data_IF_103227185622
#
_entry.id   IF_103227185622
#
_cell.length_a   1.000
_cell.length_b   1.000
_cell.length_c   1.000
_cell.angle_alpha   90.00
_cell.angle_beta   90.00
_cell.angle_gamma   90.00
#
_symmetry.space_group_name_H-M   'P 1'
#
loop_
_entity.id
_entity.type
_entity.pdbx_description
1 polymer ?
#
# COMPACT_ATOMS: atom_id res chain seq x y z
N UNK A 1 -10.72 -4.65 -11.81
CA UNK A 1 -9.62 -3.40 -11.99
C UNK A 1 -8.57 -4.46 -11.76
N UNK A 2 -6.97 -3.97 -12.11
CA UNK A 2 -6.29 -4.22 -11.67
C UNK A 2 -5.16 -2.85 -11.45
N UNK A 3 -4.65 -2.76 -10.56
CA UNK A 3 -3.98 -1.88 -9.94
C UNK A 3 -2.50 -1.68 -9.69
N UNK A 4 -1.47 -0.66 -9.70
CA UNK A 4 -0.12 -1.04 -9.37
C UNK A 4 0.22 -0.23 -8.74
N UNK A 5 1.04 -0.31 -7.81
CA UNK A 5 1.74 0.86 -7.10
C UNK A 5 3.16 0.81 -7.44
N UNK A 6 3.36 2.39 -7.95
CA UNK A 6 4.58 2.75 -8.58
C UNK A 6 5.38 3.61 -7.87
N UNK A 7 6.66 3.55 -8.03
CA UNK A 7 7.63 4.70 -7.29
C UNK A 7 7.79 5.90 -8.71
N UNK A 8 7.65 6.99 -7.93
CA UNK A 8 7.99 8.19 -8.92
C UNK A 8 9.75 7.94 -9.71
N UNK A 9 10.69 7.48 -9.17
CA UNK A 9 11.44 6.74 -9.62
C UNK A 9 11.94 6.15 -10.85
N UNK A 10 10.44 5.39 -11.41
CA UNK A 10 10.80 4.69 -12.00
C UNK A 10 10.45 5.21 -13.11
N UNK A 11 9.95 6.64 -13.21
CA UNK A 11 9.93 7.09 -14.74
C UNK A 11 11.01 7.66 -14.78
N UNK A 12 11.99 8.54 -13.75
CA UNK A 12 13.26 9.31 -14.05
C UNK A 12 14.71 7.72 -14.62
N UNK A 13 14.29 6.60 -14.17
CA UNK A 13 15.16 5.20 -14.53
C UNK A 13 15.07 5.19 -15.45
N UNK A 14 13.88 5.09 -16.41
CA UNK A 14 13.19 4.28 -17.74
C UNK A 14 12.33 5.08 -18.77
N UNK A 15 12.01 5.98 -18.05
CA UNK A 15 11.41 7.14 -19.34
C UNK A 15 9.68 6.78 -19.21
N UNK A 16 9.17 7.83 -18.54
CA UNK A 16 7.82 7.97 -18.70
C UNK A 16 7.12 7.17 -19.74
N UNK A 17 6.91 6.86 -20.95
CA UNK A 17 6.06 6.30 -21.98
C UNK A 17 6.37 5.17 -21.86
N UNK A 18 7.66 4.88 -21.64
CA UNK A 18 7.76 3.15 -21.51
C UNK A 18 7.38 2.13 -20.42
N UNK A 19 7.15 3.38 -19.32
CA UNK A 19 6.74 2.77 -17.92
C UNK A 19 5.34 2.46 -18.35
N UNK A 20 4.72 3.37 -18.80
CA UNK A 20 3.36 3.07 -18.87
C UNK A 20 2.85 2.69 -19.86
N UNK A 21 3.49 2.56 -21.15
CA UNK A 21 3.58 1.16 -22.46
C UNK A 21 3.61 -0.18 -21.97
N UNK A 22 4.50 -0.54 -20.74
CA UNK A 22 4.48 -1.71 -19.87
C UNK A 22 2.90 -1.47 -19.24
N UNK A 23 2.93 -0.63 -18.45
CA UNK A 23 1.65 -1.02 -17.57
C UNK A 23 0.13 -0.92 -18.79
N UNK A 24 0.25 -0.62 -19.44
CA UNK A 24 -0.81 -0.83 -20.75
C UNK A 24 -0.86 -2.29 -21.42
N UNK A 25 0.77 -2.83 -21.47
CA UNK A 25 0.53 -4.45 -22.09
C UNK A 25 0.11 -5.11 -20.55
N UNK A 26 0.49 -5.01 -19.56
CA UNK A 26 -0.15 -5.58 -18.16
C UNK A 26 -1.50 -6.00 -18.39
N UNK A 27 -2.39 -4.84 -18.60
CA UNK A 27 -3.47 -4.32 -18.50
C UNK A 27 -4.44 -3.31 -17.14
N UNK A 28 -3.25 -2.75 -16.69
CA UNK A 28 -3.46 -1.93 -15.36
C UNK A 28 -4.32 -0.83 -15.90
N UNK A 29 -5.43 -0.76 -15.16
CA UNK A 29 -6.39 0.54 -14.85
C UNK A 29 -6.32 1.29 -13.99
N UNK A 30 -5.37 1.30 -13.15
CA UNK A 30 -5.38 2.39 -12.31
C UNK A 30 -3.73 2.18 -11.38
N UNK A 31 -3.37 3.47 -11.45
CA UNK A 31 -2.10 3.44 -11.19
C UNK A 31 -1.69 4.19 -9.66
N UNK A 32 -1.53 3.59 -8.96
CA UNK A 32 -0.89 4.47 -7.51
C UNK A 32 0.26 5.04 -7.48
N UNK A 33 0.62 6.29 -8.10
CA UNK A 33 1.63 6.92 -8.40
C UNK A 33 2.26 7.77 -6.76
N UNK A 34 3.35 7.20 -6.53
CA UNK A 34 4.17 7.49 -5.50
C UNK A 34 4.39 9.67 -5.48
N UNK A 35 3.60 10.08 -5.18
CA UNK A 35 3.64 11.74 -5.06
C UNK A 35 4.21 12.29 -4.06
N UNK A 36 3.27 12.17 -2.61
CA UNK A 36 5.01 12.21 -1.94
C UNK A 36 5.18 11.26 -0.71
N UNK A 37 6.82 10.87 -0.96
CA UNK A 37 7.22 9.68 -0.73
C UNK A 37 7.92 9.84 0.74
N UNK A 38 8.48 8.49 1.59
CA UNK A 38 8.57 8.36 3.42
C UNK A 38 9.49 9.36 3.45
N UNK A 39 10.75 9.74 2.14
CA UNK A 39 12.02 10.93 2.65
C UNK A 39 11.32 12.72 2.95
N UNK A 40 9.66 12.52 2.37
CA UNK A 40 9.10 13.88 2.53
C UNK A 40 9.37 14.75 1.47
N UNK A 41 9.81 14.00 0.04
CA UNK A 41 10.11 14.64 -1.01
C UNK A 41 8.93 14.44 -1.59
N UNK A 42 8.55 15.50 -2.84
CA UNK A 42 7.61 15.26 -3.66
C UNK A 42 7.93 15.19 -4.87
N UNK A 43 6.95 14.34 -5.34
CA UNK A 43 6.76 14.28 -6.84
C UNK A 43 6.83 14.96 -8.18
N UNK A 44 6.40 16.69 -7.59
CA UNK A 44 5.71 17.42 -8.23
C UNK A 44 6.65 18.85 -7.74
N UNK A 45 6.44 19.63 -7.95
CA UNK A 45 6.99 21.16 -7.70
C UNK A 45 5.82 22.28 -6.84
N UNK A 46 6.66 21.93 -5.24
CA UNK A 46 5.60 22.66 -4.23
C UNK A 46 6.65 23.57 -3.57
N UNK A 47 5.83 24.43 -3.01
CA UNK A 47 6.77 25.32 -1.92
C UNK A 47 6.84 24.60 -0.61
N UNK A 48 5.54 23.81 -0.22
CA UNK A 48 5.92 23.05 0.87
C UNK A 48 7.20 22.12 1.22
N UNK A 49 7.53 21.35 -0.01
CA UNK A 49 8.49 20.27 0.31
C UNK A 49 9.38 20.48 -0.98
N UNK A 50 10.52 19.43 -1.01
CA UNK A 50 11.82 19.48 -2.09
C UNK A 50 11.13 18.70 -3.22
N UNK A 51 11.57 18.88 -4.15
CA UNK A 51 11.02 17.81 -5.31
C UNK A 51 12.18 16.92 -5.17
N UNK A 52 11.55 15.39 -5.80
CA UNK A 52 12.31 14.23 -5.65
C UNK A 52 13.75 14.44 -6.80
N UNK A 53 12.57 14.93 -7.74
CA UNK A 53 13.56 14.79 -8.85
C UNK A 53 13.92 16.77 -9.58
N UNK A 54 14.99 17.45 -9.53
CA UNK A 54 15.06 18.61 -10.06
C UNK A 54 14.69 19.18 -11.23
N UNK A 55 14.35 19.84 -12.07
CA UNK A 55 13.62 20.19 -12.77
C UNK A 55 12.76 19.29 -13.74
N UNK A 56 12.27 18.07 -13.03
CA UNK A 56 11.47 17.37 -13.93
C UNK A 56 10.19 17.75 -13.03
N UNK A 57 9.01 17.58 -13.80
CA UNK A 57 7.59 17.50 -13.09
C UNK A 57 7.05 15.85 -13.36
N UNK A 58 7.20 15.01 -12.16
CA UNK A 58 7.26 13.72 -12.38
C UNK A 58 5.94 13.22 -12.22
N UNK A 59 4.89 13.90 -11.95
CA UNK A 59 3.46 14.01 -11.78
C UNK A 59 2.67 14.18 -13.00
N UNK A 60 3.18 15.40 -13.31
CA UNK A 60 2.70 15.72 -14.69
C UNK A 60 2.70 15.25 -15.84
N UNK A 61 4.02 14.15 -15.73
CA UNK A 61 4.53 13.39 -16.78
C UNK A 61 3.70 12.38 -16.77
N UNK A 62 3.37 11.42 -15.19
CA UNK A 62 2.23 10.36 -15.07
C UNK A 62 1.49 10.66 -15.55
N UNK A 63 0.65 11.74 -14.95
CA UNK A 63 -0.35 12.21 -15.81
C UNK A 63 -1.21 11.78 -17.05
N UNK A 64 -0.02 12.70 -17.89
CA UNK A 64 -0.29 12.77 -19.18
C UNK A 64 -0.05 11.49 -19.82
N UNK A 65 0.86 10.86 -18.92
CA UNK A 65 1.20 10.17 -20.09
C UNK A 65 -0.18 8.36 -19.13
N UNK A 66 -0.67 8.56 -17.76
CA UNK A 66 -1.67 7.44 -18.16
C UNK A 66 -2.75 8.15 -18.48
N UNK A 67 -3.53 9.23 -19.22
CA UNK A 67 -4.11 9.48 -19.54
C UNK A 67 -4.68 9.42 -21.44
N UNK A 68 -3.37 9.70 -21.71
CA UNK A 68 -2.84 9.28 -23.11
C UNK A 68 -3.09 7.69 -23.53
N UNK A 69 -3.50 6.71 -22.06
CA UNK A 69 -3.21 5.51 -22.06
C UNK A 69 -4.38 4.88 -21.61
N UNK A 70 -5.63 5.42 -21.54
CA UNK A 70 -7.01 5.09 -21.04
C UNK A 70 -6.75 4.68 -19.15
N UNK A 71 -5.66 4.95 -18.81
CA UNK A 71 -5.37 4.79 -17.28
C UNK A 71 -5.57 5.55 -16.20
N UNK A 72 -6.48 5.74 -14.90
CA UNK A 72 -6.45 6.70 -14.03
C UNK A 72 -5.37 6.76 -13.05
N UNK A 73 -4.70 8.04 -12.87
CA UNK A 73 -3.93 8.13 -12.05
C UNK A 73 -4.07 8.66 -10.62
N UNK A 74 -4.26 7.74 -9.08
CA UNK A 74 -4.25 8.02 -8.37
C UNK A 74 -2.78 8.64 -7.65
N UNK A 75 -2.84 9.62 -7.03
CA UNK A 75 -1.44 10.40 -5.95
C UNK A 75 -1.38 9.75 -5.39
N UNK A 76 -0.45 9.07 -4.63
CA UNK A 76 -0.09 8.10 -3.55
C UNK A 76 0.77 8.78 -2.98
N UNK A 77 0.17 9.25 -1.09
CA UNK A 77 0.84 9.60 -0.25
C UNK A 77 0.95 9.30 0.99
N UNK A 78 1.81 8.97 1.08
CA UNK A 78 2.52 8.15 2.95
C UNK A 78 2.31 9.23 3.93
N UNK A 79 1.48 8.76 4.57
CA UNK A 79 0.99 10.04 5.40
C UNK A 79 1.46 10.02 6.85
N UNK A 80 1.77 9.09 7.75
CA UNK A 80 2.41 9.07 9.07
C UNK A 80 3.82 9.05 8.78
N UNK A 81 4.94 9.16 7.50
CA UNK A 81 6.00 9.06 7.18
C UNK A 81 6.60 9.87 6.26
N UNK A 82 7.53 10.93 7.49
CA UNK A 82 8.20 12.16 6.78
C UNK A 82 9.29 12.05 7.41
N UNK A 83 10.29 12.01 6.94
CA UNK A 83 11.88 11.79 7.70
C UNK A 83 12.26 13.57 7.81
N UNK A 84 11.91 14.11 6.46
CA UNK A 84 12.14 15.60 6.18
C UNK A 84 11.49 16.35 7.65
N UNK A 85 10.38 16.02 7.45
CA UNK A 85 9.42 16.74 8.41
C UNK A 85 9.31 16.33 9.74
N UNK A 86 9.82 15.17 10.24
CA UNK A 86 10.67 14.85 11.57
C UNK A 86 11.92 15.75 12.19
N UNK A 87 12.77 15.74 10.93
CA UNK A 87 14.05 16.49 11.49
C UNK A 87 14.41 17.80 11.14
N UNK A 88 13.09 18.54 11.36
CA UNK A 88 12.28 19.88 11.13
C UNK A 88 11.65 20.29 12.77
N UNK A 89 10.85 19.23 12.90
CA UNK A 89 10.01 18.84 14.22
C UNK A 89 9.86 17.36 15.09
N UNK A 90 11.48 17.46 15.41
CA UNK A 90 11.80 16.09 16.52
C UNK A 90 10.72 15.78 17.75
N UNK A 91 10.28 17.06 18.35
CA UNK A 91 9.19 16.32 19.09
C UNK A 91 8.30 16.13 18.59
N UNK A 92 7.59 16.07 17.45
CA UNK A 92 6.05 15.50 16.88
C UNK A 92 6.35 13.96 16.51
N UNK A 93 7.65 13.62 16.46
CA UNK A 93 7.92 12.28 15.89
C UNK A 93 6.90 11.12 16.41
N UNK A 94 6.91 9.93 16.65
CA UNK A 94 5.79 9.31 16.90
C UNK A 94 6.84 8.53 18.19
N UNK A 95 6.32 8.46 19.23
CA UNK A 95 6.70 8.50 20.66
C UNK A 95 6.83 6.85 21.20
N UNK A 96 7.90 5.92 21.03
CA UNK A 96 8.00 4.74 21.67
C UNK A 96 7.73 4.83 23.71
N UNK A 97 7.35 3.74 23.28
CA UNK A 97 6.77 3.32 25.10
C UNK A 97 8.56 3.09 25.83
N UNK A 98 9.68 2.99 25.26
CA UNK A 98 10.54 2.60 25.90
C UNK A 98 11.72 3.44 25.18
N UNK A 99 11.63 3.94 23.71
CA UNK A 99 12.91 4.19 22.67
C UNK A 99 12.70 5.95 22.71
N UNK A 100 11.94 6.63 22.73
CA UNK A 100 12.04 7.77 22.79
C UNK A 100 10.97 8.19 21.52
N UNK A 101 11.42 9.54 20.63
CA UNK A 101 10.78 9.77 19.59
C UNK A 101 11.41 8.80 18.46
N UNK A 102 10.30 8.80 17.32
CA UNK A 102 10.91 8.47 16.06
C UNK A 102 11.76 9.27 16.00
N UNK A 103 12.46 9.50 14.33
CA UNK A 103 13.60 10.05 13.46
C UNK A 103 13.02 10.15 12.28
N UNK A 104 11.88 9.26 11.79
CA UNK A 104 11.40 9.00 10.31
C UNK A 104 9.67 9.23 10.06
N UNK A 105 9.11 8.40 11.81
CA UNK A 105 7.69 8.68 11.96
C UNK A 105 6.81 9.80 12.43
N UNK A 106 6.19 10.11 11.76
CA UNK A 106 5.39 11.34 12.47
C UNK A 106 3.68 10.70 13.33
N UNK A 107 3.31 11.51 14.19
CA UNK A 107 2.44 11.50 15.03
C UNK A 107 0.92 11.69 14.04
N UNK A 108 0.26 10.17 14.13
CA UNK A 108 -0.75 10.14 13.20
C UNK A 108 -1.85 11.07 13.77
N UNK A 109 -1.63 11.49 15.24
CA UNK A 109 -2.31 12.33 16.31
C UNK A 109 -2.01 13.89 15.66
N UNK A 110 -0.85 14.38 15.39
CA UNK A 110 -0.19 15.81 15.25
C UNK A 110 -1.50 16.46 14.48
N UNK A 111 -2.09 17.27 15.05
CA UNK A 111 -3.05 18.40 13.83
C UNK A 111 -2.18 19.11 12.84
N UNK A 112 -0.82 19.63 13.48
CA UNK A 112 -0.12 20.71 12.46
C UNK A 112 0.39 19.77 10.86
N UNK A 113 0.70 18.47 11.33
CA UNK A 113 1.10 17.90 10.21
C UNK A 113 0.04 17.05 9.30
N UNK A 114 -0.97 16.99 10.15
CA UNK A 114 -2.07 16.68 9.44
C UNK A 114 -2.59 18.02 8.14
N UNK A 115 -2.39 18.93 8.67
CA UNK A 115 -2.83 20.01 8.05
C UNK A 115 -1.11 20.50 6.69
N UNK A 116 0.08 20.31 7.12
CA UNK A 116 0.93 20.17 6.07
C UNK A 116 0.72 19.32 4.57
N UNK A 117 0.05 18.34 5.48
CA UNK A 117 -0.27 16.65 4.26
C UNK A 117 -1.52 17.51 3.53
N UNK A 118 -2.54 18.05 4.42
CA UNK A 118 -3.94 18.58 3.83
C UNK A 118 -3.07 19.67 2.26
N UNK A 119 -2.17 20.88 2.51
CA UNK A 119 -1.66 21.68 2.16
C UNK A 119 -1.35 21.03 0.71
N UNK A 120 -0.71 20.06 0.83
CA UNK A 120 0.01 19.25 -0.15
C UNK A 120 -0.74 18.52 -0.94
N UNK A 121 -1.89 18.02 -0.67
CA UNK A 121 -2.96 17.59 -1.38
C UNK A 121 -3.66 18.45 -2.50
N UNK A 122 -3.96 19.60 -1.22
CA UNK A 122 -4.52 20.65 -2.54
C UNK A 122 -4.35 21.26 -3.19
N UNK A 123 -2.92 21.41 -3.31
CA UNK A 123 -1.71 21.83 -4.39
C UNK A 123 -1.70 21.02 -5.34
N UNK A 124 -1.53 19.64 -5.13
CA UNK A 124 -1.83 18.82 -6.46
C UNK A 124 -3.41 18.54 -6.83
N UNK A 125 -4.66 18.73 -6.06
CA UNK A 125 -5.67 18.81 -6.97
C UNK A 125 -5.90 19.98 -7.32
N UNK A 126 -5.66 20.96 -7.11
CA UNK A 126 -5.39 22.42 -8.09
C UNK A 126 -4.45 22.56 -9.05
N UNK A 127 -3.39 21.46 -9.28
CA UNK A 127 -2.23 22.10 -10.20
C UNK A 127 -2.42 20.65 -11.35
N UNK A 128 -2.92 19.65 -10.77
CA UNK A 128 -2.93 18.44 -11.82
C UNK A 128 -4.14 17.36 -11.84
N UNK A 129 -4.57 16.84 -13.08
CA UNK A 129 -5.69 16.19 -13.44
C UNK A 129 -5.45 14.87 -12.98
N UNK A 130 -5.51 14.70 -11.39
CA UNK A 130 -5.29 13.34 -10.92
C UNK A 130 -6.49 12.55 -10.71
N UNK A 131 -6.96 11.29 -10.71
CA UNK A 131 -8.35 10.35 -10.86
C UNK A 131 -8.47 10.25 -9.34
N UNK A 132 -7.16 10.62 -8.24
CA UNK A 132 -7.78 9.63 -7.16
C UNK A 132 -6.41 10.64 -6.05
N UNK A 133 -6.62 10.66 -4.98
CA UNK A 133 -5.75 10.36 -3.68
C UNK A 133 -6.07 9.24 -2.99
N UNK A 134 -4.44 8.50 -2.90
CA UNK A 134 -4.42 7.34 -2.35
C UNK A 134 -3.72 7.88 -0.63
N UNK A 135 -3.76 7.15 0.16
CA UNK A 135 -3.53 7.76 1.66
C UNK A 135 -2.74 6.01 1.49
N UNK A 136 -1.25 5.95 2.32
CA UNK A 136 -0.75 4.87 2.60
C UNK A 136 -0.10 5.54 3.90
N UNK A 137 0.50 5.01 5.07
CA UNK A 137 0.60 4.67 5.99
C UNK A 137 -0.17 5.26 7.10
N UNK A 138 -1.37 5.58 6.97
CA UNK A 138 -3.03 6.12 7.69
C UNK A 138 -2.77 5.27 8.76
N UNK A 139 -1.96 5.35 9.70
CA UNK A 139 -1.95 4.64 11.24
C UNK A 139 -0.67 4.88 11.69
N UNK A 140 -0.50 4.31 13.20
CA UNK A 140 -0.07 3.85 14.05
C UNK A 140 1.07 3.05 13.42
N UNK A 141 2.37 2.82 14.13
CA UNK A 141 3.20 1.48 13.24
C UNK A 141 2.83 0.74 14.14
N UNK A 142 2.84 0.56 15.30
CA UNK A 142 2.58 -0.68 16.29
C UNK A 142 2.05 0.04 17.65
N UNK A 143 1.65 -1.11 18.49
CA UNK A 143 0.96 -0.29 19.69
C UNK A 143 2.10 0.17 20.95
N UNK A 144 3.13 -0.35 20.72
CA UNK A 144 4.62 -0.05 21.33
C UNK A 144 5.03 1.44 20.93
N UNK A 145 4.02 2.25 19.67
CA UNK A 145 4.34 3.83 20.09
C UNK A 145 2.86 4.88 20.16
N UNK A 146 2.65 5.71 20.06
CA UNK A 146 2.13 6.66 20.60
C UNK A 146 2.09 6.74 22.18
N UNK A 147 3.08 6.84 23.09
CA UNK A 147 3.13 7.05 24.40
C UNK A 147 3.69 8.60 24.96
N UNK A 148 3.78 9.24 23.77
CA UNK A 148 4.22 10.64 24.56
C UNK A 148 3.20 11.25 25.27
N UNK A 149 3.23 12.51 25.98
CA UNK A 149 2.62 12.44 27.67
C UNK A 149 1.01 13.63 26.77
N UNK A 150 1.11 14.12 25.54
CA UNK A 150 -0.08 14.74 24.71
C UNK A 150 -0.65 12.93 24.11
N UNK A 151 -0.39 12.21 23.88
CA UNK A 151 -1.23 10.84 23.24
C UNK A 151 -1.87 10.54 24.86
N UNK A 152 -0.85 10.49 25.98
CA UNK A 152 -1.05 9.76 27.68
C UNK A 152 -2.50 10.66 27.80
N UNK A 153 -2.34 12.03 27.58
CA UNK A 153 -3.83 12.67 27.83
C UNK A 153 -4.58 12.99 26.36
N UNK A 154 -4.50 12.91 25.40
CA UNK A 154 -5.62 12.37 24.48
C UNK A 154 -6.57 10.83 24.64
N UNK A 155 -5.46 9.89 25.63
CA UNK A 155 -6.28 8.44 25.96
C UNK A 155 -7.12 8.89 27.40
N UNK A 156 -6.70 9.69 27.96
CA UNK A 156 -7.27 9.92 29.33
C UNK A 156 -8.15 11.52 28.85
N UNK A 157 -8.63 11.74 28.10
CA UNK A 157 -9.93 12.80 27.65
C UNK A 157 -10.68 11.59 26.64
N UNK A 158 -10.60 10.62 26.12
CA UNK A 158 -11.03 9.52 25.66
C UNK A 158 -11.49 8.79 26.80
N UNK A 159 -11.50 8.73 27.97
CA UNK A 159 -12.04 8.03 29.37
C UNK A 159 -11.30 6.87 29.65
N UNK A 160 -9.79 6.08 28.84
CA UNK A 160 -8.81 5.47 29.56
C UNK A 160 -7.75 5.88 30.57
N UNK A 161 -7.95 4.78 31.59
CA UNK A 161 -6.63 5.16 33.25
C UNK A 161 -5.62 4.72 31.41
N UNK A 162 -4.99 6.02 31.63
CA UNK A 162 -3.88 5.76 30.79
C UNK A 162 -2.59 5.28 31.02
N UNK A 163 -2.37 5.03 32.63
CA UNK A 163 -1.18 4.79 33.19
C UNK A 163 -1.48 2.97 33.30
N UNK A 164 -2.78 2.66 33.87
CA UNK A 164 -2.88 1.37 33.85
C UNK A 164 -2.85 0.55 31.67
N UNK A 165 -3.21 1.49 31.01
CA UNK A 165 -3.15 0.98 29.73
C UNK A 165 -1.51 0.48 29.09
N UNK A 166 -0.95 1.54 29.81
CA UNK A 166 0.56 1.87 29.51
C UNK A 166 1.31 0.51 30.16
N UNK A 167 1.01 0.80 31.25
CA UNK A 167 1.63 -0.78 32.03
C UNK A 167 1.01 -1.99 31.67
N UNK A 168 -0.22 -2.34 30.99
CA UNK A 168 -0.84 -3.53 30.04
C UNK A 168 0.17 -3.83 29.06
N UNK A 169 0.17 -2.64 28.35
CA UNK A 169 0.64 -2.58 27.18
C UNK A 169 2.64 -3.22 27.62
N UNK A 170 3.38 -2.83 28.07
CA UNK A 170 4.30 -2.25 28.91
C UNK A 170 4.58 -4.29 29.13
N UNK A 171 3.54 -4.68 30.02
CA UNK A 171 3.51 -6.21 30.34
C UNK A 171 3.32 -7.02 29.57
N UNK A 172 2.52 -6.44 28.13
CA UNK A 172 2.31 -7.87 27.03
C UNK A 172 3.79 -8.04 26.44
N UNK A 173 4.48 -6.74 26.06
CA UNK A 173 5.57 -6.96 25.50
C UNK A 173 7.02 -6.85 25.78
N UNK A 174 7.11 -6.87 27.05
CA UNK A 174 8.10 -6.76 27.71
C UNK A 174 8.04 -7.64 29.41
N UNK A 175 7.43 -8.15 29.47
CA UNK A 175 6.65 -9.38 30.79
C UNK A 175 7.08 -10.90 29.90
N UNK A 176 6.53 -11.74 30.78
CA UNK A 176 6.60 -13.18 30.78
C UNK A 176 5.85 -13.49 29.39
N UNK A 177 6.22 -14.91 29.28
CA UNK A 177 5.24 -15.66 27.87
C UNK A 177 4.21 -15.50 28.24
N UNK A 178 3.45 -15.71 29.18
CA UNK A 178 2.22 -15.56 29.66
C UNK A 178 0.77 -14.83 29.37
N UNK A 179 2.03 -13.07 29.36
CA UNK A 179 1.45 -11.78 29.23
C UNK A 179 1.31 -11.55 27.72
N UNK A 180 1.87 -12.10 26.92
CA UNK A 180 1.98 -12.02 25.34
C UNK A 180 0.67 -11.28 24.78
N UNK A 181 -0.19 -11.86 25.33
CA UNK A 181 -1.91 -11.49 24.94
C UNK A 181 -2.73 -11.05 26.18
N UNK A 182 -1.98 -10.16 27.16
CA UNK A 182 -2.60 -9.52 28.11
C UNK A 182 -3.31 -8.17 27.71
N UNK A 183 -3.36 -7.28 26.70
CA UNK A 183 -3.79 -6.50 26.13
C UNK A 183 -5.13 -6.53 25.50
N UNK A 184 -4.66 -7.69 24.29
CA UNK A 184 -5.64 -7.95 23.34
C UNK A 184 -6.80 -8.60 23.88
N UNK A 185 -6.67 -9.85 25.13
CA UNK A 185 -7.03 -10.01 25.70
C UNK A 185 -7.94 -9.19 26.75
N UNK A 186 -7.80 -8.23 26.94
CA UNK A 186 -8.30 -7.02 27.76
C UNK A 186 -9.51 -6.73 26.54
N UNK A 187 -9.00 -6.69 25.63
CA UNK A 187 -10.22 -5.69 24.76
C UNK A 187 -10.86 -6.89 24.61
N UNK A 188 -10.67 -8.09 24.29
CA UNK A 188 -11.71 -8.74 23.48
C UNK A 188 -12.89 -9.33 25.05
N UNK A 189 -12.10 -9.14 25.90
CA UNK A 189 -13.28 -9.06 27.22
C UNK A 189 -14.17 -8.55 27.25
N UNK A 190 -14.08 -7.09 27.04
CA UNK A 190 -14.68 -5.80 26.81
C UNK A 190 -13.54 -4.89 28.09
N UNK A 191 -12.81 -4.90 28.43
CA UNK A 191 -11.68 -4.18 29.00
C UNK A 191 -12.76 -2.38 28.86
N UNK A 192 -12.93 -1.58 29.56
CA UNK A 192 -13.02 -0.52 29.13
C UNK A 192 -11.73 0.55 29.15
N UNK A 193 -10.76 0.91 29.83
CA UNK A 193 -9.84 1.75 29.85
C UNK A 193 -9.10 1.08 27.96
N UNK A 194 -9.43 -0.18 28.00
CA UNK A 194 -8.30 -0.43 26.59
C UNK A 194 -9.27 -0.54 25.54
N UNK A 195 -10.85 -0.27 25.47
CA UNK A 195 -11.69 -0.05 24.32
C UNK A 195 -11.17 1.53 24.27
N UNK A 196 -11.19 2.13 25.37
CA UNK A 196 -11.03 3.87 25.31
C UNK A 196 -9.15 4.38 24.65
N UNK A 197 -8.56 3.33 24.84
CA UNK A 197 -7.39 3.06 24.34
C UNK A 197 -7.15 3.16 22.82
N UNK A 198 -8.30 1.35 22.31
CA UNK A 198 -8.45 1.71 21.23
C UNK A 198 -8.85 2.70 20.40
N UNK A 199 -10.17 3.59 20.82
CA UNK A 199 -11.20 4.34 20.02
C UNK A 199 -10.71 5.51 19.99
N UNK A 200 -9.59 6.31 21.12
CA UNK A 200 -8.49 7.02 21.00
C UNK A 200 -8.02 6.92 19.55
N UNK A 201 -6.83 5.66 19.31
CA UNK A 201 -5.60 5.46 18.34
C UNK A 201 -6.83 5.89 16.99
N UNK A 202 -7.88 4.66 17.06
CA UNK A 202 -8.80 5.09 15.75
C UNK A 202 -9.35 6.51 15.73
N UNK A 203 -9.92 7.46 16.25
CA UNK A 203 -10.34 8.68 16.40
C UNK A 203 -8.99 9.35 15.96
N UNK A 204 -8.08 9.34 16.19
CA UNK A 204 -6.92 10.23 15.63
C UNK A 204 -6.46 9.54 13.94
N UNK A 205 -6.44 8.34 13.95
CA UNK A 205 -6.49 7.94 12.78
C UNK A 205 -7.44 8.35 11.61
N UNK A 206 -8.90 8.76 11.92
CA UNK A 206 -9.88 8.99 11.06
C UNK A 206 -10.12 10.38 10.83
N UNK A 207 -9.89 11.27 12.20
CA UNK A 207 -9.20 12.60 12.09
C UNK A 207 -8.23 12.72 11.04
N UNK A 208 -7.43 12.52 10.74
CA UNK A 208 -6.31 12.63 10.46
C UNK A 208 -6.83 12.60 8.77
N UNK A 209 -7.63 11.63 8.66
CA UNK A 209 -8.35 11.64 7.33
C UNK A 209 -8.87 12.70 6.85
N UNK A 210 -9.72 12.51 7.96
CA UNK A 210 -10.66 13.64 7.99
C UNK A 210 -10.02 15.02 7.23
N UNK A 211 -9.01 15.63 7.82
CA UNK A 211 -8.37 16.67 7.64
C UNK A 211 -7.33 16.67 6.25
N UNK A 212 -6.87 15.82 6.25
CA UNK A 212 -6.16 15.51 5.01
C UNK A 212 -6.75 15.59 3.32
N UNK A 213 -8.19 14.87 4.19
CA UNK A 213 -9.67 15.18 2.61
C UNK A 213 -10.00 15.98 2.49
N UNK A 214 -9.84 16.81 3.79
CA UNK A 214 -11.10 18.20 3.67
C UNK A 214 -11.08 19.23 2.44
N UNK A 215 -12.34 19.17 1.89
CA UNK A 215 -12.33 20.00 0.52
C UNK A 215 -12.31 18.82 -0.70
N UNK A 216 -10.98 17.75 -0.84
CA UNK A 216 -11.02 17.31 -2.16
C UNK A 216 -12.18 17.19 -3.07
N UNK A 217 -13.56 16.64 -2.39
CA UNK A 217 -14.87 16.57 -3.21
C UNK A 217 -15.10 18.03 -3.87
N UNK A 218 -15.11 18.93 -3.00
CA UNK A 218 -15.67 20.47 -3.52
C UNK A 218 -14.70 20.51 -4.58
N UNK A 219 -13.47 20.69 -4.12
CA UNK A 219 -12.60 21.00 -5.57
C UNK A 219 -12.66 19.87 -6.42
N UNK A 220 -13.23 18.50 -6.54
CA UNK A 220 -12.90 17.52 -7.34
C UNK A 220 -14.36 16.31 -7.37
N UNK A 221 -15.46 16.77 -7.82
CA UNK A 221 -16.68 15.66 -7.23
C UNK A 221 -16.05 14.53 -7.74
N UNK A 222 -15.68 14.00 -8.60
CA UNK A 222 -15.37 12.60 -9.17
C UNK A 222 -13.89 12.45 -8.66
N UNK A 223 -13.12 13.01 -7.99
CA UNK A 223 -11.94 12.15 -7.04
C UNK A 223 -12.38 10.90 -6.38
N UNK A 224 -11.80 10.08 -6.64
CA UNK A 224 -11.61 8.85 -6.25
C UNK A 224 -10.73 8.94 -4.67
N UNK A 225 -11.43 8.91 -3.80
CA UNK A 225 -10.57 8.32 -2.16
C UNK A 225 -10.26 7.30 -1.90
N UNK A 226 -9.07 7.03 -1.57
CA UNK A 226 -8.46 5.21 -1.49
C UNK A 226 -7.26 5.54 -0.51
N UNK A 227 -7.21 4.50 0.51
CA UNK A 227 -6.21 4.41 1.41
C UNK A 227 -6.20 2.79 1.22
N UNK A 228 -4.72 2.20 1.90
CA UNK A 228 -3.65 1.00 1.85
C UNK A 228 -3.72 0.72 3.31
N UNK A 229 -4.45 -0.40 3.37
CA UNK A 229 -4.49 -0.29 4.96
C UNK A 229 -3.76 -2.23 5.51
N UNK A 230 -3.84 -2.07 6.86
CA UNK A 230 -3.15 -3.62 7.27
C UNK A 230 -4.21 -4.34 7.20
N UNK A 231 -3.90 -5.90 6.40
CA UNK A 231 -4.84 -6.99 6.48
C UNK A 231 -5.73 -7.02 7.51
N UNK A 232 -4.74 -6.98 9.03
CA UNK A 232 -5.53 -7.63 10.09
C UNK A 232 -6.84 -6.78 10.21
N UNK A 233 -7.04 -5.67 10.05
CA UNK A 233 -8.56 -4.82 9.74
C UNK A 233 -9.44 -6.06 9.30
N UNK A 234 -9.47 -6.56 8.72
CA UNK A 234 -10.12 -7.79 7.92
C UNK A 234 -10.81 -8.77 9.29
N UNK A 235 -10.06 -9.36 9.49
CA UNK A 235 -9.99 -10.62 10.04
C UNK A 235 -9.43 -10.53 11.83
N UNK A 236 -8.85 -9.56 12.31
CA UNK A 236 -8.31 -9.34 13.95
C UNK A 236 -8.60 -7.86 13.84
N UNK A 237 -9.92 -7.56 14.39
CA UNK A 237 -10.28 -6.29 14.68
C UNK A 237 -9.28 -5.76 16.18
N UNK A 238 -9.37 -6.68 17.12
CA UNK A 238 -8.50 -6.46 18.05
C UNK A 238 -7.15 -5.80 17.68
N UNK A 239 -6.15 -6.40 17.18
CA UNK A 239 -5.31 -6.38 16.56
C UNK A 239 -5.15 -5.07 15.65
N UNK A 240 -5.74 -4.92 14.65
CA UNK A 240 -5.91 -3.79 13.87
C UNK A 240 -6.38 -2.12 14.69
N UNK A 241 -6.85 -2.69 16.02
CA UNK A 241 -7.56 -1.05 16.38
C UNK A 241 -6.32 -0.76 17.54
N UNK A 242 -5.47 -2.08 17.99
CA UNK A 242 -4.57 -1.90 19.02
C UNK A 242 -3.29 -0.71 18.44
N UNK A 243 -2.83 -2.05 17.59
CA UNK A 243 -1.30 -1.30 16.82
C UNK A 243 -1.30 -0.28 15.77
N UNK A 244 -2.78 -0.03 14.90
CA UNK A 244 -2.56 0.69 13.65
C UNK A 244 -3.99 1.63 14.32
N UNK A 245 -4.80 1.49 15.43
CA UNK A 245 -5.82 2.46 14.85
C UNK A 245 -6.66 2.40 13.72
N UNK A 246 -6.67 1.42 13.03
CA UNK A 246 -7.16 1.25 11.62
C UNK A 246 -8.72 0.32 12.46
N UNK A 247 -9.82 1.11 11.86
CA UNK A 247 -11.18 0.03 11.93
C UNK A 247 -11.58 -0.07 10.36
N UNK A 248 -11.47 -0.77 9.97
CA UNK A 248 -12.63 -0.55 8.26
C UNK A 248 -14.04 -0.06 8.24
N UNK A 249 -14.26 -0.66 9.32
CA UNK A 249 -16.13 -0.16 9.39
C UNK A 249 -15.78 1.44 9.28
N UNK A 250 -15.25 1.99 10.04
CA UNK A 250 -15.07 3.43 9.90
C UNK A 250 -13.93 4.31 8.23
N UNK A 251 -13.72 3.41 8.01
CA UNK A 251 -12.71 3.68 6.94
C UNK A 251 -13.14 3.36 5.81
N UNK A 252 -14.07 2.63 5.75
CA UNK A 252 -15.26 2.00 4.46
C UNK A 252 -15.73 3.39 3.86
N UNK A 253 -16.05 4.36 5.44
CA UNK A 253 -17.13 5.10 5.20
C UNK A 253 -16.24 6.41 4.71
N UNK A 254 -15.23 6.62 4.82
CA UNK A 254 -14.62 8.30 4.16
C UNK A 254 -14.17 7.26 2.79
N UNK A 255 -13.66 6.41 2.93
CA UNK A 255 -12.97 6.29 1.10
C UNK A 255 -13.89 5.45 0.40
N UNK A 256 -13.53 5.66 -0.80
CA UNK A 256 -14.28 5.12 -2.19
C UNK A 256 -13.54 3.41 -2.32
N UNK A 257 -12.37 3.23 -2.00
CA UNK A 257 -12.00 2.48 -2.38
C UNK A 257 -10.99 1.84 -1.17
N UNK A 258 -10.68 0.66 -0.33
CA UNK A 258 -9.75 0.16 -0.06
C UNK A 258 -9.00 -0.59 -0.44
N UNK A 259 -7.40 -0.86 -0.18
CA UNK A 259 -6.22 -1.62 -0.43
C UNK A 259 -5.81 -2.44 0.58
N UNK A 260 -6.01 -3.60 1.16
CA UNK A 260 -5.86 -4.41 2.34
C UNK A 260 -4.46 -4.91 1.62
N UNK A 261 -3.58 -4.51 2.02
CA UNK A 261 -2.29 -5.52 1.68
C UNK A 261 -1.84 -6.55 2.35
N UNK A 262 -2.22 -7.30 1.48
CA UNK A 262 -2.70 -8.93 1.90
C UNK A 262 -1.19 -9.86 1.25
N UNK A 263 -0.19 -9.27 2.12
CA UNK A 263 1.53 -10.23 1.26
C UNK A 263 1.32 -11.22 1.92
N UNK A 264 1.11 -12.08 1.13
CA UNK A 264 0.76 -13.67 1.84
C UNK A 264 2.58 -14.02 2.15
N UNK A 265 3.71 -14.07 1.38
CA UNK A 265 4.96 -14.00 1.35
C UNK A 265 5.26 -13.31 2.76
N UNK A 266 4.91 -12.03 3.17
CA UNK A 266 5.48 -11.47 4.27
C UNK A 266 5.29 -11.57 5.16
N UNK A 267 3.64 -12.05 5.59
CA UNK A 267 2.96 -12.65 6.72
C UNK A 267 3.15 -14.15 6.89
N UNK A 268 4.21 -15.02 5.98
CA UNK A 268 4.52 -16.15 6.26
C UNK A 268 3.06 -17.47 5.87
N UNK A 269 1.83 -16.81 5.26
CA UNK A 269 0.75 -17.10 4.76
C UNK A 269 1.00 -17.77 3.26
N UNK A 270 -0.65 -18.80 3.45
CA UNK A 270 -1.01 -19.10 1.99
C UNK A 270 -2.00 -18.50 1.16
N UNK A 271 -2.26 -18.51 -0.19
CA UNK A 271 -3.38 -17.86 -1.08
C UNK A 271 -4.46 -17.78 -0.65
N UNK A 272 -4.82 -19.18 0.23
CA UNK A 272 -6.11 -19.16 1.71
C UNK A 272 -6.57 -18.24 2.51
N UNK A 273 -5.53 -17.37 3.11
CA UNK A 273 -5.21 -16.48 3.93
C UNK A 273 -5.20 -14.91 3.00
N UNK A 274 -5.31 -14.89 1.93
CA UNK A 274 -5.20 -13.36 0.86
C UNK A 274 -7.18 -13.50 0.99
N UNK A 275 -7.67 -14.67 0.18
CA UNK A 275 -9.38 -14.93 0.20
C UNK A 275 -9.83 -14.57 1.82
N UNK A 276 -9.21 -14.74 2.66
CA UNK A 276 -9.85 -14.65 4.00
C UNK A 276 -9.95 -13.44 3.93
N UNK A 277 -8.36 -12.48 4.09
CA UNK A 277 -8.45 -10.83 3.93
C UNK A 277 -9.13 -10.29 2.87
N UNK A 278 -9.37 -10.53 1.97
CA UNK A 278 -10.19 -9.77 0.78
C UNK A 278 -11.73 -10.12 1.29
N UNK A 279 -12.03 -11.52 1.65
CA UNK A 279 -13.44 -11.31 2.01
C UNK A 279 -14.26 -11.09 3.39
N UNK A 280 -12.95 -10.24 4.41
CA UNK A 280 -13.54 -9.46 5.57
C UNK A 280 -13.40 -8.67 5.27
N UNK A 281 -12.28 -7.99 3.99
CA UNK A 281 -12.34 -6.48 3.78
C UNK A 281 -13.64 -6.06 3.22
N UNK A 282 -14.12 -7.14 2.29
CA UNK A 282 -15.20 -6.01 1.40
C UNK A 282 -16.88 -5.99 1.99
N UNK A 283 -17.01 -6.75 3.50
CA UNK A 283 -17.48 -6.06 4.61
C UNK A 283 -17.38 -5.39 4.72
N UNK A 284 -16.83 -4.27 4.74
CA UNK A 284 -16.38 -2.81 4.67
C UNK A 284 -17.07 -1.61 4.37
N UNK A 285 -17.65 -1.64 2.77
CA UNK A 285 -18.59 -1.48 1.95
C UNK A 285 -18.28 -0.29 1.25
N UNK A 286 -16.66 -0.12 1.31
CA UNK A 286 -16.07 0.24 -0.18
C UNK A 286 -15.66 -0.67 -1.19
N UNK A 287 -15.13 -0.46 -1.85
CA UNK A 287 -14.64 -1.14 -3.31
C UNK A 287 -13.23 -1.75 -2.63
N UNK A 288 -13.38 -3.06 -3.24
CA UNK A 288 -11.72 -3.46 -2.43
C UNK A 288 -10.74 -3.91 -3.38
N UNK A 289 -9.42 -3.52 -3.50
CA UNK A 289 -8.24 -3.81 -4.41
C UNK A 289 -7.41 -4.59 -3.51
N UNK A 290 -7.07 -5.98 -3.68
CA UNK A 290 -6.57 -6.61 -2.84
C UNK A 290 -4.96 -5.99 -3.32
N UNK A 291 -4.43 -5.60 -2.54
CA UNK A 291 -2.71 -5.20 -2.25
C UNK A 291 -2.20 -6.87 -2.51
N UNK A 292 -1.47 -7.43 -3.16
CA UNK A 292 -0.65 -8.52 -3.82
C UNK A 292 1.11 -8.11 -3.95
N UNK A 293 1.35 -9.44 -3.07
CA UNK A 293 3.12 -9.21 -3.06
C UNK A 293 3.36 -9.77 -4.49
N UNK A 294 4.14 -9.24 -5.09
CA UNK A 294 5.35 -8.93 -6.33
C UNK A 294 6.45 -8.45 -6.40
N UNK A 295 6.89 -8.92 -4.96
CA UNK A 295 8.28 -8.32 -5.12
C UNK A 295 9.08 -9.74 -4.47
N UNK A 296 10.13 -9.61 -3.98
CA UNK A 296 10.70 -10.60 -3.54
C UNK A 296 10.86 -12.08 -2.78
N UNK A 297 10.94 -12.71 -3.30
CA UNK A 297 10.55 -14.33 -2.90
C UNK A 297 9.20 -14.79 -3.45
N UNK A 298 8.37 -13.66 -4.15
CA UNK A 298 7.05 -14.31 -4.95
C UNK A 298 7.84 -14.80 -6.21
N UNK A 299 6.80 -15.70 -6.38
CA UNK A 299 7.13 -16.66 -8.02
C UNK A 299 6.03 -16.42 -8.51
N UNK A 300 6.04 -16.45 -10.52
CA UNK A 300 4.68 -16.29 -11.19
C UNK A 300 3.57 -17.58 -10.63
N UNK A 301 3.61 -18.45 -9.91
CA UNK A 301 2.49 -19.26 -9.69
C UNK A 301 2.05 -18.97 -7.90
N UNK A 302 3.14 -18.52 -7.04
CA UNK A 302 2.62 -17.78 -5.87
C UNK A 302 1.62 -16.13 -6.12
N UNK A 303 2.01 -15.76 -7.42
CA UNK A 303 0.85 -14.58 -7.68
C UNK A 303 -0.15 -14.78 -8.26
N UNK A 304 -0.39 -15.99 -9.05
CA UNK A 304 -0.79 -16.24 -10.01
C UNK A 304 -2.50 -16.93 -8.92
N UNK A 305 -1.76 -17.66 -7.44
CA UNK A 305 -2.87 -18.75 -6.92
C UNK A 305 -2.97 -17.03 -5.56
N UNK A 306 -2.44 -16.35 -5.18
CA UNK A 306 -2.81 -15.23 -4.49
C UNK A 306 -3.95 -14.66 -5.49
N UNK A 307 -3.67 -13.60 -6.56
CA UNK A 307 -4.81 -13.27 -7.67
C UNK A 307 -5.85 -14.01 -7.50
N UNK A 308 -6.26 -15.45 -7.76
CA UNK A 308 -7.58 -16.10 -7.65
C UNK A 308 -7.86 -16.50 -6.80
N UNK A 309 -7.16 -16.58 -5.46
CA UNK A 309 -7.87 -16.30 -4.38
C UNK A 309 -8.69 -14.77 -3.42
N UNK A 310 -7.51 -13.58 -4.13
CA UNK A 310 -8.24 -12.25 -4.39
C UNK A 310 -9.38 -12.44 -4.72
N UNK A 311 -9.60 -12.99 -5.69
CA UNK A 311 -10.65 -12.34 -7.26
C UNK A 311 -11.63 -13.25 -7.35
N UNK A 312 -11.64 -14.52 -6.61
CA UNK A 312 -12.89 -15.65 -6.77
C UNK A 312 -13.84 -14.70 -4.89
N UNK A 313 -13.32 -14.28 -4.10
CA UNK A 313 -14.27 -13.47 -3.68
C UNK A 313 -15.09 -12.65 -4.12
N UNK A 314 -16.52 -12.91 -3.92
CA UNK A 314 -17.41 -12.18 -4.17
C UNK A 314 -17.63 -10.48 -4.12
N UNK A 315 -17.91 -10.03 -4.65
CA UNK A 315 -17.68 -8.40 -4.13
C UNK A 315 -16.27 -7.71 -3.90
N UNK A 316 -15.05 -8.43 -4.50
CA UNK A 316 -13.76 -7.72 -4.61
C UNK A 316 -14.14 -7.50 -5.69
N UNK A 317 -13.56 -6.12 -6.44
CA UNK A 317 -13.18 -4.63 -6.67
C UNK A 317 -11.54 -5.26 -7.87
N UNK A 318 -11.25 -6.06 -7.60
CA UNK A 318 -10.19 -6.49 -8.25
C UNK A 318 -8.95 -6.50 -7.64
N UNK A 319 -7.44 -6.37 -7.87
CA UNK A 319 -5.90 -6.42 -7.16
C UNK A 319 -5.44 -5.45 -7.35
N UNK A 320 -4.43 -5.01 -6.60
CA UNK A 320 -3.32 -4.05 -6.97
C UNK A 320 -1.89 -5.07 -6.64
N UNK A 321 -0.53 -4.35 -7.25
CA UNK A 321 0.22 -5.37 -7.27
C UNK A 321 1.23 -4.49 -6.84
N UNK A 322 2.03 -4.79 -6.06
CA UNK A 322 3.44 -4.22 -5.19
C UNK A 322 4.20 -4.90 -5.65
N UNK A 323 5.46 -4.26 -6.48
CA UNK A 323 5.43 -2.88 -7.58
C UNK A 323 5.54 -2.86 -8.54
N UNK A 324 5.38 -1.68 -9.65
CA UNK A 324 5.84 -1.86 -10.82
C UNK A 324 7.65 -1.85 -10.96
N UNK A 325 8.54 -2.64 -11.66
CA UNK A 325 9.84 -2.83 -11.68
C UNK A 325 10.26 -4.35 -11.18
N UNK A 326 9.52 -5.05 -10.21
CA UNK A 326 9.69 -6.02 -8.95
C UNK A 326 9.32 -7.35 -9.78
N UNK A 327 8.77 -7.35 -10.99
CA UNK A 327 8.37 -8.69 -11.73
C UNK A 327 7.98 -8.67 -13.39
N UNK A 328 8.50 -10.00 -14.18
CA UNK A 328 7.91 -9.93 -15.51
C UNK A 328 6.48 -9.94 -15.54
N UNK A 329 6.36 -9.29 -16.72
CA UNK A 329 4.45 -9.70 -17.35
C UNK A 329 4.63 -10.21 -18.59
N UNK A 330 3.91 -10.73 -18.60
CA UNK A 330 3.20 -11.38 -20.08
C UNK A 330 2.10 -11.22 -20.45
N UNK A 331 1.48 -11.36 -21.86
CA UNK A 331 0.63 -10.63 -22.34
C UNK A 331 -0.14 -12.18 -23.17
N UNK A 332 -0.86 -12.68 -23.62
CA UNK A 332 -0.92 -13.77 -24.25
C UNK A 332 -1.91 -13.25 -25.43
N UNK A 333 -1.56 -12.77 -26.32
CA UNK A 333 -1.76 -13.28 -27.92
C UNK A 333 -2.02 -13.95 -28.75
N UNK A 334 -3.03 -13.99 -29.71
CA UNK A 334 -2.98 -14.90 -30.68
C UNK A 334 -1.69 -15.48 -31.46
N UNK A 335 -1.69 -16.53 -31.01
CA UNK A 335 -0.19 -16.82 -31.65
C UNK A 335 1.17 -16.78 -31.04
N UNK A 336 1.44 -15.81 -29.51
CA UNK A 336 2.53 -15.60 -29.56
C UNK A 336 1.84 -14.61 -27.80
N UNK A 337 3.54 -14.99 -26.98
CA UNK A 337 3.12 -14.17 -25.72
C UNK A 337 4.19 -13.28 -25.96
N UNK A 338 3.83 -12.28 -25.14
CA UNK A 338 4.71 -10.61 -25.72
C UNK A 338 4.81 -10.64 -23.75
N UNK A 339 6.35 -10.58 -23.82
CA UNK A 339 6.94 -10.63 -22.52
C UNK A 339 7.61 -9.55 -22.23
N UNK A 340 7.43 -8.82 -21.24
CA UNK A 340 8.08 -7.58 -20.58
C UNK A 340 8.97 -7.37 -19.45
N UNK A 341 10.29 -7.31 -19.33
CA UNK A 341 10.85 -7.41 -18.07
C UNK A 341 11.44 -5.84 -17.59
N UNK A 342 10.15 -5.89 -16.54
CA UNK A 342 10.66 -4.51 -16.12
C UNK A 342 11.24 -4.05 -14.80
N UNK A 343 11.76 -5.34 -14.48
CA UNK A 343 13.00 -5.48 -13.24
C UNK A 343 14.17 -5.33 -14.03
N UNK A 344 14.97 -5.08 -12.59
CA UNK A 344 16.20 -4.33 -12.62
C UNK A 344 17.82 -5.33 -13.06
N UNK A 345 16.82 -6.82 -13.34
CA UNK A 345 17.87 -8.29 -13.75
C UNK A 345 17.36 -8.64 -15.09
N UNK A 346 18.36 -9.74 -15.67
CA UNK A 346 18.08 -10.16 -17.14
C UNK A 346 17.42 -11.61 -16.50
N UNK A 347 16.44 -11.31 -17.19
CA UNK A 347 15.63 -12.94 -17.39
C UNK A 347 16.46 -14.08 -18.58
N UNK A 348 16.80 -14.77 -18.05
CA UNK A 348 17.55 -15.79 -18.23
C UNK A 348 16.72 -17.20 -18.80
N UNK A 349 15.55 -17.68 -18.33
CA UNK A 349 14.55 -18.86 -18.31
C UNK A 349 13.61 -18.33 -18.14
N UNK A 350 12.42 -18.85 -19.48
CA UNK A 350 10.74 -18.82 -19.15
C UNK A 350 10.25 -20.26 -19.41
N UNK A 351 9.68 -20.70 -18.08
CA UNK A 351 8.55 -21.85 -18.41
C UNK A 351 6.88 -21.36 -18.54
N UNK A 352 6.60 -21.42 -19.59
CA UNK A 352 5.28 -21.60 -20.26
C UNK A 352 4.51 -22.69 -20.27
N UNK A 353 3.57 -22.67 -19.37
CA UNK A 353 2.56 -23.83 -19.18
C UNK A 353 1.11 -23.60 -19.61
N UNK A 354 0.44 -24.87 -19.61
CA UNK A 354 -0.94 -24.72 -19.96
C UNK A 354 -1.71 -26.15 -19.70
N UNK A 355 -2.43 -26.38 -20.04
CA UNK A 355 -3.34 -28.25 -19.44
C UNK A 355 -2.57 -29.18 -19.67
N UNK A 356 -1.85 -29.04 -20.75
CA UNK A 356 -1.08 -30.28 -21.34
C UNK A 356 0.07 -30.48 -21.68
N UNK A 357 0.81 -29.05 -21.75
CA UNK A 357 1.88 -29.14 -22.39
C UNK A 357 2.78 -27.64 -21.25
N UNK A 358 4.23 -28.22 -21.45
CA UNK A 358 5.14 -26.97 -20.62
C UNK A 358 6.18 -26.61 -21.25
N UNK A 359 6.90 -25.90 -21.64
CA UNK A 359 7.59 -25.39 -22.22
C UNK A 359 8.78 -24.47 -21.72
N UNK A 360 10.21 -24.89 -21.77
CA UNK A 360 11.19 -24.27 -20.77
C UNK A 360 11.89 -23.59 -21.99
N UNK A 361 12.21 -22.50 -22.22
CA UNK A 361 12.70 -21.53 -22.86
C UNK A 361 14.10 -20.72 -22.42
N UNK A 362 15.25 -21.04 -22.51
CA UNK A 362 16.09 -20.35 -22.83
C UNK A 362 16.15 -18.83 -23.22
N UNK A 363 16.19 -18.08 -22.52
CA UNK A 363 15.64 -16.27 -23.08
C UNK A 363 16.54 -15.15 -22.41
N UNK A 364 17.23 -14.78 -23.45
CA UNK A 364 18.12 -13.43 -22.45
C UNK A 364 17.15 -12.21 -23.12
N UNK A 365 16.46 -11.61 -21.74
CA UNK A 365 15.53 -10.19 -21.83
C UNK A 365 16.45 -9.34 -20.68
N UNK A 366 17.13 -8.61 -21.46
CA UNK A 366 17.26 -7.32 -20.31
C UNK A 366 16.27 -6.86 -19.96
N UNK A 367 16.82 -5.96 -18.42
CA UNK A 367 16.18 -5.17 -17.83
C UNK A 367 15.41 -4.29 -19.01
N UNK A 368 13.92 -3.82 -18.72
CA UNK A 368 13.39 -2.80 -19.49
C UNK A 368 13.28 -3.48 -21.19
N UNK A 369 13.83 -4.60 -21.48
CA UNK A 369 13.48 -5.25 -22.49
C UNK A 369 11.94 -5.95 -22.76
N UNK A 370 12.06 -6.10 -24.18
CA UNK A 370 10.25 -7.24 -24.24
C UNK A 370 11.17 -8.20 -25.42
N UNK A 371 10.32 -9.31 -25.39
CA UNK A 371 10.31 -10.25 -25.97
C UNK A 371 9.07 -11.27 -26.65
N UNK A 372 8.67 -11.32 -27.84
CA UNK A 372 7.90 -12.41 -28.26
C UNK A 372 7.99 -13.68 -28.28
N UNK A 373 7.02 -14.63 -27.71
CA UNK A 373 7.66 -15.83 -27.85
C UNK A 373 6.12 -16.33 -28.58
N UNK A 374 6.74 -17.29 -29.78
CA UNK A 374 5.51 -18.08 -30.37
C UNK A 374 4.84 -18.81 -29.66
N UNK A 375 3.23 -19.37 -30.10
CA UNK A 375 2.54 -20.25 -29.07
C UNK A 375 1.79 -21.09 -30.06
N UNK A 376 1.57 -21.88 -29.79
CA UNK A 376 0.93 -23.05 -29.97
C UNK A 376 -0.31 -23.93 -29.39
N UNK A 377 -0.60 -23.52 -27.94
CA UNK A 377 -1.07 -23.58 -26.86
C UNK A 377 -2.01 -22.82 -25.96
N UNK A 378 -3.02 -23.04 -25.17
CA UNK A 378 -3.82 -21.94 -24.34
C UNK A 378 -2.37 -21.91 -22.93
N UNK A 379 -1.85 -20.80 -22.77
CA UNK A 379 -1.20 -20.07 -21.48
C UNK A 379 -1.96 -20.65 -20.35
N UNK A 380 -1.43 -20.73 -19.47
CA UNK A 380 -2.02 -21.08 -17.60
C UNK A 380 -1.33 -20.42 -16.80
N UNK A 381 0.25 -20.27 -16.90
CA UNK A 381 0.73 -20.16 -15.89
C UNK A 381 2.43 -19.54 -16.90
N UNK A 382 3.05 -18.75 -16.03
CA UNK A 382 3.98 -17.86 -16.15
C UNK A 382 4.93 -17.92 -15.30
N UNK A 383 6.40 -18.67 -15.57
CA UNK A 383 7.54 -18.33 -14.10
C UNK A 383 8.74 -17.81 -15.32
N UNK A 384 9.54 -17.20 -14.54
CA UNK A 384 10.84 -16.65 -14.97
C UNK A 384 11.69 -16.68 -14.13
N UNK A 385 13.03 -16.82 -14.16
CA UNK A 385 14.27 -17.03 -13.78
C UNK A 385 15.00 -16.04 -13.97
N UNK A 386 16.18 -15.48 -13.39
CA UNK A 386 17.18 -14.69 -13.52
C UNK A 386 18.87 -15.50 -12.59
N UNK A 387 18.79 -15.97 -13.72
CA UNK A 387 19.78 -16.69 -14.09
C UNK A 387 19.43 -18.76 -12.62
N UNK A 388 20.19 -19.00 -11.52
CA UNK A 388 18.79 -19.80 -11.23
C UNK A 388 18.13 -19.70 -9.65
N UNK A 389 17.65 -18.07 -9.94
CA UNK A 389 16.84 -17.39 -8.72
C UNK A 389 15.50 -16.98 -9.87
N UNK A 390 14.10 -18.14 -9.27
CA UNK A 390 13.35 -17.67 -9.73
C UNK A 390 12.50 -15.93 -9.38
N UNK A 391 11.77 -15.56 -10.36
CA UNK A 391 11.55 -14.28 -10.48
C UNK A 391 10.13 -14.23 -10.04
N UNK A 392 9.24 -13.11 -9.80
CA UNK A 392 7.70 -12.82 -10.20
C UNK A 392 7.67 -12.62 -11.01
N UNK A 393 6.78 -13.29 -11.67
CA UNK A 393 5.94 -12.73 -12.92
C UNK A 393 4.58 -12.96 -12.89
N UNK A 394 4.00 -11.85 -13.24
CA UNK A 394 2.57 -12.02 -13.49
C UNK A 394 2.16 -11.96 -14.89
N UNK A 395 1.12 -13.34 -15.29
CA UNK A 395 0.81 -13.53 -16.87
C UNK A 395 -0.67 -12.40 -16.83
N UNK A 396 -1.13 -12.20 -17.87
CA UNK A 396 -2.25 -11.49 -18.56
C UNK A 396 -3.12 -12.52 -19.21
#
# INVERSE_FOLDING_TARGET
MLGIWMWADSLAARGTDRVFDDCGQMGVTDVFFLTKGLSGLCAFSTRLAPPMHEGRDLLDEAVSAAHKRGMRLHAWFTSAQDKRWVAEHPEKGLYHLTKGCSDHIVSIAEPEYAEFIHDIVSDVLAGYQVDGVHLDYLRYNHLLYGWSDSDMDRYRRQGADAVYVRELVNKTFYGGEEDRQAVFDAYRRGDKDVLALAEARINNVCRFADTVLEGARFARPDITLSAALMPEGAYDTAFAHLHYGQSYARLGKRFDMILPMAYSLAYGMDSAWVGKVTQGAVRCGARVLTGLHAYDGATGLTLKHDAEAALGVNGAGGICLFRYGTFVSAEVKPGRLAVVNPTDVHVTELEISGAAETHRIKALIPPGERMEVPLSFAVDTLRAWSDEKEICAYLR
#
